data_IF_424688024043
#
_entry.id   IF_424688024043
#
_cell.length_a   1.000
_cell.length_b   1.000
_cell.length_c   1.000
_cell.angle_alpha   90.00
_cell.angle_beta   90.00
_cell.angle_gamma   90.00
#
_symmetry.space_group_name_H-M   'P 1'
#
loop_
_entity.id
_entity.type
_entity.pdbx_description
1 polymer ?
2 non-polymer ?
3 non-polymer ?
4 water ?
#
# COMPACT_ATOMS: atom_id res chain seq x y z
N UNK A 4 -16.60 23.66 -12.43
CA UNK A 4 -16.03 23.04 -11.18
C UNK A 4 -14.69 22.35 -11.51
N UNK A 5 -13.53 22.86 -11.03
CA UNK A 5 -12.24 22.39 -11.50
C UNK A 5 -11.95 20.98 -10.95
N UNK A 6 -11.15 20.22 -11.69
CA UNK A 6 -10.73 18.85 -11.27
C UNK A 6 -9.65 19.01 -10.23
N UNK A 7 -9.67 18.18 -9.17
CA UNK A 7 -8.69 18.31 -8.12
C UNK A 7 -7.29 17.90 -8.56
N UNK A 8 -6.28 18.49 -7.90
CA UNK A 8 -4.84 18.20 -8.09
C UNK A 8 -4.37 17.31 -6.94
N UNK A 9 -5.12 17.31 -5.84
CA UNK A 9 -4.81 16.54 -4.61
C UNK A 9 -6.13 16.11 -3.96
N UNK A 10 -6.14 14.90 -3.39
CA UNK A 10 -7.28 14.39 -2.59
C UNK A 10 -6.74 13.92 -1.26
N UNK A 11 -7.62 13.75 -0.31
CA UNK A 11 -7.22 13.11 0.95
C UNK A 11 -7.92 11.78 1.02
N UNK A 12 -7.17 10.81 1.55
CA UNK A 12 -7.56 9.40 1.63
C UNK A 12 -7.43 9.01 3.10
N UNK A 13 -8.46 8.45 3.65
CA UNK A 13 -8.48 7.80 4.96
C UNK A 13 -8.32 6.30 4.78
N UNK A 14 -7.37 5.71 5.50
CA UNK A 14 -7.17 4.24 5.57
C UNK A 14 -7.44 3.83 7.01
N UNK A 15 -8.30 2.84 7.21
CA UNK A 15 -8.52 2.30 8.55
C UNK A 15 -8.29 0.82 8.54
N UNK A 16 -7.68 0.28 9.56
CA UNK A 16 -7.57 -1.19 9.73
C UNK A 16 -8.01 -1.52 11.14
N UNK A 17 -8.85 -2.53 11.28
CA UNK A 17 -9.34 -2.95 12.61
C UNK A 17 -9.62 -4.43 12.61
N UNK A 18 -8.92 -5.15 13.45
CA UNK A 18 -9.25 -6.56 13.74
C UNK A 18 -10.30 -6.51 14.85
N UNK A 19 -11.52 -6.86 14.48
CA UNK A 19 -12.73 -6.67 15.34
C UNK A 19 -12.84 -7.81 16.36
N UNK A 20 -11.97 -8.82 16.33
CA UNK A 20 -12.02 -9.91 17.33
C UNK A 20 -13.37 -10.62 17.36
N UNK A 21 -14.04 -10.69 16.22
CA UNK A 21 -15.31 -11.46 16.04
C UNK A 21 -16.38 -10.92 17.00
N UNK A 22 -16.34 -9.61 17.32
CA UNK A 22 -17.36 -8.98 18.17
C UNK A 22 -17.94 -7.80 17.41
N UNK A 23 -19.25 -7.51 17.61
CA UNK A 23 -19.83 -6.32 17.05
C UNK A 23 -19.17 -5.07 17.61
N UNK A 24 -19.16 -4.00 16.84
CA UNK A 24 -18.56 -2.75 17.29
C UNK A 24 -19.45 -2.11 18.34
N UNK A 25 -18.91 -1.12 19.06
CA UNK A 25 -19.72 -0.28 19.94
C UNK A 25 -20.58 0.67 19.09
N UNK A 26 -21.47 1.37 19.76
CA UNK A 26 -22.46 2.22 19.07
C UNK A 26 -21.76 3.41 18.40
N UNK A 27 -20.67 3.91 18.96
CA UNK A 27 -19.98 5.08 18.40
C UNK A 27 -18.54 4.73 17.98
N UNK A 28 -18.20 4.92 16.70
CA UNK A 28 -16.82 4.63 16.23
C UNK A 28 -16.26 5.86 15.51
N UNK A 29 -16.89 7.03 15.66
CA UNK A 29 -16.46 8.26 14.96
C UNK A 29 -15.00 8.66 15.20
N UNK A 30 -14.45 8.34 16.38
CA UNK A 30 -13.04 8.65 16.76
C UNK A 30 -12.09 8.05 15.72
N UNK A 31 -12.43 6.88 15.18
CA UNK A 31 -11.60 6.20 14.17
C UNK A 31 -11.50 7.11 12.94
N UNK A 32 -12.66 7.56 12.41
CA UNK A 32 -12.71 8.31 11.13
C UNK A 32 -12.20 9.74 11.34
N UNK A 33 -12.14 10.20 12.59
CA UNK A 33 -11.62 11.53 12.91
C UNK A 33 -10.12 11.47 13.20
N UNK A 34 -9.49 10.29 13.20
CA UNK A 34 -8.03 10.20 13.51
C UNK A 34 -7.74 10.79 14.90
N UNK A 35 -8.53 10.36 15.89
CA UNK A 35 -8.41 10.79 17.32
C UNK A 35 -7.94 9.61 18.18
N UNK A 36 -7.03 9.87 19.11
CA UNK A 36 -6.59 8.89 20.09
C UNK A 36 -5.12 9.12 20.32
N UNK A 37 -4.33 8.09 20.09
CA UNK A 37 -2.85 8.13 20.29
C UNK A 37 -2.15 8.27 18.95
N UNK A 38 -0.92 8.77 18.97
CA UNK A 38 -0.04 8.81 17.81
C UNK A 38 -0.07 10.16 17.15
N UNK A 39 0.03 10.14 15.83
CA UNK A 39 -0.03 11.34 14.96
C UNK A 39 -1.50 11.57 14.61
N UNK A 40 -2.15 12.48 15.32
CA UNK A 40 -3.61 12.66 15.27
C UNK A 40 -3.96 13.90 14.46
N UNK A 41 -5.21 13.93 14.03
CA UNK A 41 -5.76 14.99 13.18
C UNK A 41 -6.24 16.17 14.03
N UNK A 42 -6.01 17.39 13.53
CA UNK A 42 -6.40 18.63 14.23
C UNK A 42 -7.94 18.71 14.36
N UNK A 43 -8.41 19.13 15.53
CA UNK A 43 -9.86 19.30 15.79
C UNK A 43 -10.52 20.19 14.74
N UNK A 44 -9.78 21.16 14.23
CA UNK A 44 -10.31 22.17 13.29
C UNK A 44 -10.68 21.52 11.95
N UNK A 45 -10.28 20.26 11.72
CA UNK A 45 -10.57 19.53 10.47
C UNK A 45 -11.76 18.59 10.62
N UNK A 46 -12.34 18.46 11.80
CA UNK A 46 -13.31 17.37 12.07
C UNK A 46 -14.49 17.35 11.09
N UNK A 47 -14.97 18.49 10.61
CA UNK A 47 -16.13 18.48 9.70
C UNK A 47 -15.72 18.32 8.25
N UNK A 48 -14.43 18.36 7.94
CA UNK A 48 -13.94 18.33 6.55
C UNK A 48 -13.91 16.87 6.15
N UNK A 49 -14.69 16.44 5.14
CA UNK A 49 -14.66 15.04 4.78
C UNK A 49 -13.37 14.74 4.01
N UNK A 50 -12.86 13.53 4.20
CA UNK A 50 -11.86 12.95 3.29
C UNK A 50 -12.57 12.69 1.96
N UNK A 51 -11.80 12.63 0.89
CA UNK A 51 -12.37 12.36 -0.44
C UNK A 51 -12.76 10.88 -0.54
N UNK A 52 -11.93 10.01 0.00
CA UNK A 52 -12.05 8.53 -0.13
C UNK A 52 -11.79 7.98 1.27
N UNK A 53 -12.64 7.07 1.75
CA UNK A 53 -12.44 6.30 3.00
C UNK A 53 -12.31 4.82 2.65
N UNK A 54 -11.21 4.19 3.05
CA UNK A 54 -10.95 2.76 2.78
C UNK A 54 -10.86 2.10 4.12
N UNK A 55 -11.75 1.15 4.37
CA UNK A 55 -11.94 0.53 5.71
C UNK A 55 -11.65 -0.96 5.61
N UNK A 56 -10.53 -1.40 6.19
CA UNK A 56 -10.15 -2.80 6.23
C UNK A 56 -10.49 -3.36 7.57
N UNK A 57 -11.19 -4.48 7.56
CA UNK A 57 -11.46 -5.23 8.81
C UNK A 57 -10.97 -6.67 8.72
N UNK A 58 -10.64 -7.21 9.86
CA UNK A 58 -10.29 -8.63 10.06
C UNK A 58 -11.13 -9.17 11.20
N UNK A 59 -11.37 -10.46 11.20
CA UNK A 59 -12.22 -11.10 12.24
C UNK A 59 -13.53 -10.30 12.34
N UNK A 60 -14.08 -9.89 11.19
CA UNK A 60 -15.30 -9.07 11.10
C UNK A 60 -16.52 -9.99 11.14
N UNK A 61 -17.35 -9.88 12.18
CA UNK A 61 -18.51 -10.79 12.30
C UNK A 61 -19.80 -10.29 11.63
N UNK A 62 -19.77 -9.08 11.09
CA UNK A 62 -20.97 -8.43 10.54
C UNK A 62 -21.21 -8.90 9.10
N UNK A 63 -22.44 -8.77 8.66
CA UNK A 63 -22.71 -8.84 7.21
C UNK A 63 -22.18 -7.58 6.55
N UNK A 64 -22.05 -7.60 5.23
CA UNK A 64 -21.68 -6.42 4.44
C UNK A 64 -22.71 -5.32 4.69
N UNK A 65 -24.00 -5.65 4.60
CA UNK A 65 -25.07 -4.66 4.83
C UNK A 65 -24.93 -4.05 6.22
N UNK A 66 -24.77 -4.86 7.26
CA UNK A 66 -24.67 -4.36 8.65
C UNK A 66 -23.50 -3.39 8.79
N UNK A 67 -22.35 -3.74 8.24
CA UNK A 67 -21.17 -2.85 8.37
C UNK A 67 -21.31 -1.59 7.52
N UNK A 68 -21.81 -1.69 6.30
CA UNK A 68 -22.03 -0.51 5.45
C UNK A 68 -22.95 0.50 6.15
N UNK A 69 -24.03 0.00 6.76
CA UNK A 69 -25.00 0.80 7.55
C UNK A 69 -24.22 1.64 8.57
N UNK A 70 -23.39 0.97 9.36
CA UNK A 70 -22.63 1.57 10.48
C UNK A 70 -21.63 2.56 9.91
N UNK A 71 -20.91 2.18 8.86
CA UNK A 71 -19.91 3.09 8.29
C UNK A 71 -20.60 4.34 7.75
N UNK A 72 -21.59 4.20 6.87
CA UNK A 72 -22.21 5.40 6.24
C UNK A 72 -22.84 6.32 7.29
N UNK A 73 -23.52 5.73 8.29
CA UNK A 73 -24.09 6.48 9.45
C UNK A 73 -22.99 7.34 10.08
N UNK A 74 -21.88 6.70 10.47
CA UNK A 74 -20.75 7.34 11.19
C UNK A 74 -20.22 8.53 10.38
N UNK A 75 -19.98 8.35 9.07
CA UNK A 75 -19.46 9.44 8.22
C UNK A 75 -20.53 10.53 8.10
N UNK A 76 -21.78 10.17 7.90
CA UNK A 76 -22.87 11.19 7.80
C UNK A 76 -22.94 12.01 9.09
N UNK A 77 -22.83 11.35 10.25
CA UNK A 77 -22.84 12.07 11.56
C UNK A 77 -21.68 13.06 11.61
N UNK A 78 -20.47 12.67 11.16
CA UNK A 78 -19.26 13.52 11.22
C UNK A 78 -19.38 14.68 10.23
N UNK A 79 -19.76 14.40 9.00
CA UNK A 79 -19.50 15.30 7.84
C UNK A 79 -20.79 15.91 7.29
N UNK A 80 -21.93 15.32 7.63
CA UNK A 80 -23.26 15.63 7.05
C UNK A 80 -23.27 15.29 5.56
N UNK A 81 -22.35 14.42 5.11
CA UNK A 81 -22.30 13.92 3.70
C UNK A 81 -22.70 12.46 3.69
N UNK A 82 -23.52 12.08 2.72
CA UNK A 82 -23.94 10.70 2.47
C UNK A 82 -22.96 10.10 1.46
N UNK A 83 -22.04 9.27 1.93
CA UNK A 83 -20.98 8.72 1.05
C UNK A 83 -21.58 7.65 0.13
N UNK A 84 -21.00 7.57 -1.05
CA UNK A 84 -21.34 6.55 -2.05
C UNK A 84 -20.42 5.36 -1.85
N UNK A 85 -20.95 4.17 -2.02
CA UNK A 85 -20.16 2.93 -1.94
C UNK A 85 -19.48 2.69 -3.28
N UNK A 86 -18.15 2.68 -3.31
CA UNK A 86 -17.33 2.38 -4.52
C UNK A 86 -17.22 0.88 -4.68
N UNK A 87 -16.90 0.18 -3.60
CA UNK A 87 -16.67 -1.26 -3.65
C UNK A 87 -16.73 -1.83 -2.25
N UNK A 88 -17.09 -3.09 -2.19
CA UNK A 88 -16.99 -3.87 -0.94
C UNK A 88 -16.61 -5.28 -1.35
N UNK A 89 -15.65 -5.87 -0.67
CA UNK A 89 -15.22 -7.27 -0.95
C UNK A 89 -14.82 -7.96 0.34
N UNK A 90 -15.30 -9.16 0.56
CA UNK A 90 -15.10 -9.96 1.77
C UNK A 90 -14.57 -11.34 1.40
N UNK A 91 -13.49 -11.75 2.05
CA UNK A 91 -13.00 -13.14 2.02
C UNK A 91 -13.10 -13.62 3.46
N UNK A 92 -13.94 -14.60 3.72
CA UNK A 92 -14.14 -15.17 5.06
C UNK A 92 -14.53 -14.00 5.99
N UNK A 93 -13.65 -13.58 6.89
CA UNK A 93 -13.94 -12.50 7.85
C UNK A 93 -12.98 -11.33 7.65
N UNK A 94 -12.38 -11.22 6.47
CA UNK A 94 -11.48 -10.15 6.01
C UNK A 94 -12.24 -9.30 5.01
N UNK A 95 -12.35 -8.03 5.24
CA UNK A 95 -13.25 -7.21 4.42
C UNK A 95 -12.60 -5.88 4.09
N UNK A 96 -12.91 -5.38 2.92
CA UNK A 96 -12.53 -4.02 2.50
C UNK A 96 -13.77 -3.29 2.02
N UNK A 97 -13.96 -2.05 2.46
CA UNK A 97 -15.02 -1.13 2.00
C UNK A 97 -14.36 0.13 1.50
N UNK A 98 -14.75 0.61 0.32
CA UNK A 98 -14.29 1.91 -0.22
C UNK A 98 -15.52 2.79 -0.39
N UNK A 99 -15.49 3.93 0.27
CA UNK A 99 -16.52 4.96 0.19
C UNK A 99 -15.91 6.24 -0.37
N UNK A 100 -16.71 7.00 -1.11
CA UNK A 100 -16.19 8.27 -1.70
C UNK A 100 -17.26 9.34 -1.64
N UNK A 101 -16.84 10.61 -1.58
CA UNK A 101 -17.75 11.77 -1.73
C UNK A 101 -18.63 11.53 -2.94
N UNK A 102 -19.92 11.94 -2.90
CA UNK A 102 -20.76 11.82 -4.08
C UNK A 102 -20.25 12.55 -5.31
N UNK A 103 -19.59 13.68 -5.12
CA UNK A 103 -19.03 14.50 -6.23
C UNK A 103 -17.96 13.71 -6.98
N UNK A 104 -17.42 12.63 -6.41
CA UNK A 104 -16.38 11.81 -7.07
C UNK A 104 -16.93 10.66 -7.90
N UNK A 105 -18.24 10.49 -7.90
CA UNK A 105 -18.83 9.29 -8.52
C UNK A 105 -18.44 9.20 -10.01
N UNK A 106 -18.45 10.34 -10.70
CA UNK A 106 -18.17 10.41 -12.16
C UNK A 106 -16.68 10.73 -12.39
N UNK A 107 -15.86 10.57 -11.35
CA UNK A 107 -14.36 10.61 -11.45
C UNK A 107 -13.80 9.20 -11.30
N UNK A 108 -14.58 8.27 -10.78
CA UNK A 108 -14.11 6.92 -10.41
C UNK A 108 -14.57 5.94 -11.47
N UNK A 109 -13.67 5.13 -11.98
CA UNK A 109 -13.98 4.11 -12.99
C UNK A 109 -13.04 2.92 -12.84
N UNK A 110 -13.24 1.88 -13.63
CA UNK A 110 -12.36 0.68 -13.68
C UNK A 110 -12.23 0.12 -12.27
N UNK A 111 -13.33 -0.11 -11.59
CA UNK A 111 -13.28 -0.64 -10.21
C UNK A 111 -13.01 -2.13 -10.30
N UNK A 112 -11.96 -2.61 -9.63
CA UNK A 112 -11.60 -4.05 -9.55
C UNK A 112 -11.59 -4.49 -8.08
N UNK A 113 -11.93 -5.75 -7.84
CA UNK A 113 -11.84 -6.39 -6.49
C UNK A 113 -11.21 -7.74 -6.69
N UNK A 114 -10.50 -8.20 -5.69
CA UNK A 114 -9.96 -9.57 -5.73
C UNK A 114 -9.59 -9.98 -4.33
N UNK A 115 -9.32 -11.25 -4.18
CA UNK A 115 -8.81 -11.76 -2.90
C UNK A 115 -7.74 -12.81 -3.20
N UNK A 116 -6.94 -13.08 -2.19
CA UNK A 116 -5.94 -14.18 -2.19
C UNK A 116 -6.07 -14.93 -0.88
N UNK A 117 -6.22 -16.24 -0.95
CA UNK A 117 -6.19 -17.15 0.20
C UNK A 117 -4.77 -17.61 0.40
N UNK A 118 -4.16 -17.38 1.58
CA UNK A 118 -2.76 -17.81 1.77
C UNK A 118 -2.70 -19.22 2.35
N UNK A 119 -1.53 -19.85 2.35
CA UNK A 119 -1.35 -21.13 3.07
C UNK A 119 -1.77 -22.33 2.23
N UNK A 120 -1.64 -23.53 2.82
CA UNK A 120 -1.92 -24.86 2.17
C UNK A 120 -2.49 -25.77 3.25
N UNK A 121 -3.59 -26.48 2.95
CA UNK A 121 -4.25 -27.49 3.82
C UNK A 121 -4.56 -26.88 5.20
N UNK A 122 -3.85 -27.30 6.26
CA UNK A 122 -3.93 -26.77 7.66
C UNK A 122 -4.07 -25.25 7.68
N UNK A 123 -3.22 -24.57 6.90
CA UNK A 123 -3.01 -23.08 6.94
C UNK A 123 -3.82 -22.39 5.84
N UNK A 124 -4.66 -23.11 5.07
CA UNK A 124 -5.67 -22.48 4.19
C UNK A 124 -7.02 -22.52 4.90
N UNK A 125 -7.68 -21.36 5.02
CA UNK A 125 -9.08 -21.32 5.46
C UNK A 125 -9.43 -20.09 6.26
N UNK A 126 -8.44 -19.30 6.70
CA UNK A 126 -8.87 -18.03 7.31
C UNK A 126 -8.00 -16.79 7.04
N UNK A 127 -6.74 -16.97 6.63
CA UNK A 127 -5.79 -15.86 6.39
C UNK A 127 -5.74 -15.56 4.89
N UNK A 128 -5.42 -14.31 4.55
CA UNK A 128 -5.31 -13.89 3.15
C UNK A 128 -5.52 -12.41 3.03
N UNK A 129 -5.98 -11.98 1.88
CA UNK A 129 -6.06 -10.54 1.62
C UNK A 129 -7.21 -10.26 0.69
N UNK A 130 -7.79 -9.09 0.85
CA UNK A 130 -8.79 -8.58 -0.13
C UNK A 130 -8.23 -7.27 -0.67
N UNK A 131 -8.63 -6.91 -1.87
CA UNK A 131 -8.17 -5.65 -2.45
C UNK A 131 -9.16 -5.00 -3.36
N UNK A 132 -8.99 -3.70 -3.56
CA UNK A 132 -9.80 -2.90 -4.46
C UNK A 132 -8.84 -2.02 -5.25
N UNK A 133 -9.11 -1.84 -6.53
CA UNK A 133 -8.46 -0.78 -7.30
C UNK A 133 -9.46 -0.03 -8.15
N UNK A 134 -9.09 1.19 -8.51
CA UNK A 134 -9.90 1.97 -9.45
C UNK A 134 -9.03 3.10 -9.97
N UNK A 135 -9.56 3.78 -10.97
CA UNK A 135 -9.01 5.04 -11.48
C UNK A 135 -9.75 6.18 -10.83
N UNK A 136 -9.05 7.19 -10.38
CA UNK A 136 -9.62 8.47 -9.96
C UNK A 136 -9.11 9.48 -10.98
N UNK A 137 -9.97 9.91 -11.89
CA UNK A 137 -9.48 10.68 -13.08
C UNK A 137 -8.24 9.98 -13.67
N UNK A 138 -7.10 10.66 -13.76
CA UNK A 138 -5.90 10.14 -14.46
C UNK A 138 -5.04 9.25 -13.58
N UNK A 139 -5.47 9.02 -12.34
CA UNK A 139 -4.61 8.44 -11.29
C UNK A 139 -5.13 7.06 -10.91
N UNK A 140 -4.27 6.07 -10.86
CA UNK A 140 -4.66 4.71 -10.45
C UNK A 140 -4.38 4.53 -8.94
N UNK A 141 -5.33 3.94 -8.23
CA UNK A 141 -5.29 3.76 -6.75
C UNK A 141 -5.52 2.27 -6.47
N UNK A 142 -4.69 1.65 -5.65
CA UNK A 142 -4.86 0.26 -5.20
C UNK A 142 -4.85 0.21 -3.70
N UNK A 143 -5.62 -0.72 -3.14
CA UNK A 143 -5.82 -0.85 -1.69
C UNK A 143 -5.85 -2.33 -1.36
N UNK A 144 -5.03 -2.74 -0.40
CA UNK A 144 -4.92 -4.14 0.01
C UNK A 144 -5.13 -4.21 1.51
N UNK A 145 -6.06 -5.04 1.96
CA UNK A 145 -6.28 -5.37 3.37
C UNK A 145 -5.87 -6.81 3.57
N UNK A 146 -4.78 -7.06 4.28
CA UNK A 146 -4.33 -8.45 4.51
C UNK A 146 -4.39 -8.80 5.98
N UNK A 147 -4.76 -10.02 6.29
CA UNK A 147 -4.67 -10.64 7.62
C UNK A 147 -3.63 -11.75 7.49
N UNK A 148 -2.43 -11.53 7.97
CA UNK A 148 -1.31 -12.47 7.78
C UNK A 148 -1.25 -13.45 8.96
N UNK A 149 -0.39 -14.44 8.81
CA UNK A 149 -0.29 -15.52 9.79
C UNK A 149 0.02 -14.93 11.17
N UNK A 150 -0.60 -15.48 12.22
CA UNK A 150 -0.40 -15.05 13.62
C UNK A 150 0.78 -15.78 14.25
N UNK A 151 1.23 -15.27 15.37
CA UNK A 151 2.19 -15.97 16.24
C UNK A 151 3.55 -15.36 16.14
N UNK A 152 4.18 -15.12 17.29
CA UNK A 152 5.49 -14.46 17.37
C UNK A 152 6.56 -15.21 16.57
N UNK A 153 6.45 -16.54 16.48
CA UNK A 153 7.49 -17.43 15.92
C UNK A 153 7.40 -17.49 14.38
N UNK A 154 6.36 -16.90 13.79
CA UNK A 154 6.01 -17.13 12.36
C UNK A 154 6.25 -15.90 11.47
N UNK A 155 7.28 -15.13 11.76
CA UNK A 155 7.59 -14.00 10.89
C UNK A 155 7.88 -14.42 9.43
N UNK A 156 8.58 -15.54 9.22
CA UNK A 156 8.95 -15.98 7.86
C UNK A 156 7.68 -16.40 7.10
N UNK A 157 6.69 -16.98 7.79
CA UNK A 157 5.37 -17.32 7.21
C UNK A 157 4.66 -16.03 6.75
N UNK A 158 4.68 -15.01 7.59
CA UNK A 158 4.08 -13.71 7.21
C UNK A 158 4.77 -13.19 5.95
N UNK A 159 6.08 -13.28 5.87
CA UNK A 159 6.80 -12.77 4.68
C UNK A 159 6.36 -13.55 3.45
N UNK A 160 6.18 -14.86 3.63
CA UNK A 160 5.69 -15.73 2.52
C UNK A 160 4.27 -15.30 2.15
N UNK A 161 3.43 -15.05 3.15
CA UNK A 161 2.03 -14.60 2.88
C UNK A 161 2.08 -13.32 2.03
N UNK A 162 2.90 -12.34 2.44
CA UNK A 162 3.09 -11.09 1.69
C UNK A 162 3.45 -11.39 0.22
N UNK A 163 4.40 -12.28 -0.01
CA UNK A 163 4.85 -12.53 -1.41
C UNK A 163 3.72 -13.17 -2.20
N UNK A 164 3.00 -14.14 -1.60
CA UNK A 164 1.83 -14.76 -2.30
C UNK A 164 0.76 -13.72 -2.62
N UNK A 165 0.46 -12.81 -1.71
CA UNK A 165 -0.59 -11.81 -1.96
C UNK A 165 -0.13 -10.90 -3.11
N UNK A 166 1.11 -10.44 -3.01
CA UNK A 166 1.80 -9.58 -3.99
C UNK A 166 1.69 -10.22 -5.38
N UNK A 167 1.98 -11.51 -5.47
CA UNK A 167 2.04 -12.26 -6.76
C UNK A 167 0.65 -12.45 -7.36
N UNK A 168 -0.32 -12.80 -6.54
CA UNK A 168 -1.57 -13.43 -7.03
C UNK A 168 -2.78 -12.51 -6.96
N UNK A 169 -2.72 -11.38 -6.25
CA UNK A 169 -3.86 -10.47 -6.20
C UNK A 169 -3.97 -9.78 -7.55
N UNK A 170 -5.10 -9.93 -8.22
CA UNK A 170 -5.29 -9.48 -9.62
C UNK A 170 -6.06 -8.16 -9.59
N UNK A 171 -5.37 -7.04 -9.48
CA UNK A 171 -6.03 -5.72 -9.49
C UNK A 171 -5.42 -4.90 -10.59
N UNK A 172 -6.08 -3.79 -10.93
CA UNK A 172 -5.56 -2.80 -11.87
C UNK A 172 -5.62 -3.30 -13.30
N UNK A 173 -4.79 -2.69 -14.14
CA UNK A 173 -4.87 -2.86 -15.62
C UNK A 173 -4.24 -4.19 -16.01
N UNK A 174 -5.12 -5.19 -16.42
CA UNK A 174 -4.63 -6.54 -16.81
C UNK A 174 -3.66 -6.45 -18.00
N UNK A 175 -3.60 -5.44 -18.78
CA UNK A 175 -2.63 -5.28 -19.90
C UNK A 175 -1.22 -5.08 -19.35
N UNK A 176 -1.11 -4.73 -18.05
CA UNK A 176 0.22 -4.55 -17.41
C UNK A 176 0.73 -5.92 -16.99
N UNK A 177 0.79 -6.84 -17.94
CA UNK A 177 0.92 -8.29 -17.64
C UNK A 177 2.24 -8.60 -16.95
N UNK A 178 3.39 -7.92 -17.19
CA UNK A 178 4.60 -8.26 -16.44
C UNK A 178 4.62 -7.80 -14.99
N UNK A 179 3.67 -6.94 -14.63
CA UNK A 179 3.73 -6.17 -13.37
C UNK A 179 2.76 -6.74 -12.35
N UNK A 180 3.23 -6.84 -11.11
CA UNK A 180 2.38 -7.19 -9.96
C UNK A 180 1.79 -5.91 -9.35
N UNK A 181 0.98 -6.07 -8.30
CA UNK A 181 0.29 -4.88 -7.72
C UNK A 181 1.30 -3.83 -7.23
N UNK A 182 2.56 -4.22 -6.93
CA UNK A 182 3.52 -3.22 -6.42
C UNK A 182 3.99 -2.27 -7.53
N UNK A 183 3.58 -2.45 -8.78
CA UNK A 183 3.91 -1.52 -9.89
C UNK A 183 2.66 -1.05 -10.65
N UNK A 184 1.46 -1.52 -10.31
CA UNK A 184 0.29 -1.19 -11.18
C UNK A 184 -0.35 0.15 -10.87
N UNK A 185 -0.03 0.78 -9.74
CA UNK A 185 -0.79 1.93 -9.22
C UNK A 185 0.08 3.14 -8.96
N UNK A 186 -0.44 4.31 -9.28
CA UNK A 186 0.18 5.60 -8.91
C UNK A 186 0.40 5.58 -7.38
N UNK A 187 -0.59 5.10 -6.62
CA UNK A 187 -0.56 5.03 -5.14
C UNK A 187 -1.13 3.68 -4.73
N UNK A 188 -0.36 2.92 -3.97
CA UNK A 188 -0.78 1.61 -3.45
C UNK A 188 -0.75 1.71 -1.92
N UNK A 189 -1.85 1.42 -1.26
CA UNK A 189 -1.93 1.38 0.21
C UNK A 189 -2.11 -0.07 0.63
N UNK A 190 -1.23 -0.55 1.49
CA UNK A 190 -1.30 -1.94 2.00
C UNK A 190 -1.38 -1.91 3.52
N UNK A 191 -2.43 -2.47 4.09
CA UNK A 191 -2.77 -2.31 5.52
C UNK A 191 -3.34 -3.62 5.97
N UNK A 192 -3.57 -3.73 7.26
CA UNK A 192 -4.21 -4.90 7.81
C UNK A 192 -3.71 -5.29 9.18
N UNK A 193 -4.16 -6.45 9.63
CA UNK A 193 -3.52 -7.14 10.76
C UNK A 193 -2.39 -7.94 10.14
N UNK A 194 -1.25 -7.29 10.00
CA UNK A 194 -0.03 -7.91 9.45
C UNK A 194 0.56 -8.88 10.46
N UNK A 195 0.25 -8.73 11.73
CA UNK A 195 0.55 -9.74 12.77
C UNK A 195 2.04 -9.85 13.09
N UNK A 196 2.86 -8.89 12.69
CA UNK A 196 4.25 -8.85 13.20
C UNK A 196 4.28 -8.41 14.66
N UNK A 197 5.21 -9.00 15.39
CA UNK A 197 5.25 -8.86 16.87
C UNK A 197 6.53 -8.15 17.30
N UNK A 198 6.50 -7.72 18.57
CA UNK A 198 7.72 -7.23 19.24
C UNK A 198 8.47 -8.44 19.74
N UNK A 199 9.63 -8.71 19.15
CA UNK A 199 10.44 -9.92 19.44
C UNK A 199 11.33 -9.64 20.65
N UNK A 200 10.78 -9.85 21.84
CA UNK A 200 11.50 -9.72 23.12
C UNK A 200 11.13 -10.97 23.87
N UNK A 201 11.94 -11.39 24.87
CA UNK A 201 11.61 -12.61 25.59
C UNK A 201 10.29 -12.47 26.35
N UNK A 202 9.56 -13.57 26.49
CA UNK A 202 8.20 -13.60 27.11
C UNK A 202 8.27 -13.18 28.57
N UNK A 203 9.40 -13.41 29.25
CA UNK A 203 9.60 -13.04 30.67
C UNK A 203 9.90 -11.53 30.82
N UNK A 204 10.05 -10.80 29.71
CA UNK A 204 10.06 -9.31 29.71
C UNK A 204 8.65 -8.68 29.60
N UNK A 205 7.59 -9.46 29.64
CA UNK A 205 6.21 -8.96 29.43
C UNK A 205 5.92 -7.77 30.33
N UNK A 206 6.22 -7.87 31.63
CA UNK A 206 5.81 -6.80 32.55
C UNK A 206 6.68 -5.58 32.27
N UNK A 207 7.94 -5.79 31.91
CA UNK A 207 8.86 -4.69 31.54
C UNK A 207 8.30 -3.95 30.33
N UNK A 208 7.84 -4.71 29.34
CA UNK A 208 7.30 -4.07 28.10
C UNK A 208 6.06 -3.22 28.49
N UNK A 209 5.18 -3.78 29.29
CA UNK A 209 3.97 -3.06 29.77
C UNK A 209 4.34 -1.75 30.48
N UNK A 210 5.36 -1.76 31.33
CA UNK A 210 5.78 -0.53 32.06
C UNK A 210 6.36 0.47 31.05
N UNK A 211 7.09 0.02 30.03
CA UNK A 211 7.58 0.94 28.97
C UNK A 211 6.39 1.61 28.27
N UNK A 212 5.37 0.81 27.93
CA UNK A 212 4.16 1.35 27.26
C UNK A 212 3.47 2.38 28.17
N UNK A 213 3.34 2.11 29.47
CA UNK A 213 2.74 3.07 30.44
C UNK A 213 3.54 4.38 30.45
N UNK A 214 4.84 4.33 30.23
CA UNK A 214 5.71 5.54 30.21
C UNK A 214 5.72 6.18 28.84
N UNK A 215 4.98 5.61 27.88
CA UNK A 215 5.03 6.09 26.46
C UNK A 215 6.46 6.09 25.92
N UNK A 216 7.25 5.09 26.28
CA UNK A 216 8.67 4.92 25.85
C UNK A 216 8.65 3.75 24.89
N UNK A 217 8.47 4.04 23.61
CA UNK A 217 8.27 2.99 22.58
C UNK A 217 9.61 2.63 21.91
N UNK A 218 10.69 3.42 22.06
CA UNK A 218 11.91 3.26 21.22
C UNK A 218 12.49 1.85 21.33
N UNK A 219 12.67 1.32 22.55
CA UNK A 219 13.31 0.00 22.76
C UNK A 219 12.32 -1.09 22.32
N UNK A 220 11.02 -0.79 22.23
CA UNK A 220 10.11 -1.83 21.72
C UNK A 220 10.14 -1.83 20.17
N UNK A 221 10.07 -0.65 19.55
CA UNK A 221 10.06 -0.55 18.07
C UNK A 221 11.36 -1.13 17.50
N UNK A 222 12.49 -1.01 18.20
CA UNK A 222 13.76 -1.61 17.68
C UNK A 222 13.68 -3.13 17.65
N UNK A 223 12.65 -3.74 18.26
CA UNK A 223 12.43 -5.20 18.17
C UNK A 223 11.19 -5.56 17.36
N UNK A 224 10.50 -4.58 16.79
CA UNK A 224 9.30 -4.87 15.98
C UNK A 224 9.72 -5.67 14.75
N UNK A 225 9.06 -6.81 14.53
CA UNK A 225 9.49 -7.68 13.44
C UNK A 225 9.30 -7.04 12.08
N UNK A 226 8.24 -6.26 11.88
CA UNK A 226 8.03 -5.66 10.56
C UNK A 226 9.15 -4.64 10.28
N UNK A 227 9.49 -3.80 11.23
CA UNK A 227 10.59 -2.83 10.98
C UNK A 227 11.90 -3.58 10.72
N UNK A 228 12.20 -4.64 11.45
CA UNK A 228 13.49 -5.36 11.30
C UNK A 228 13.46 -6.08 9.97
N UNK A 229 12.38 -6.79 9.63
CA UNK A 229 12.30 -7.52 8.37
C UNK A 229 12.41 -6.56 7.17
N UNK A 230 11.76 -5.40 7.26
CA UNK A 230 11.82 -4.35 6.21
C UNK A 230 13.27 -3.85 6.09
N UNK A 231 13.95 -3.62 7.21
CA UNK A 231 15.34 -3.08 7.16
C UNK A 231 16.26 -4.11 6.48
N UNK A 232 16.00 -5.41 6.68
CA UNK A 232 16.84 -6.48 6.10
C UNK A 232 16.31 -6.86 4.70
N UNK A 233 15.35 -6.12 4.15
CA UNK A 233 14.83 -6.30 2.78
C UNK A 233 14.17 -7.67 2.60
N UNK A 234 13.49 -8.14 3.64
CA UNK A 234 12.82 -9.48 3.62
C UNK A 234 11.36 -9.34 3.20
N UNK A 235 10.79 -8.12 3.23
CA UNK A 235 9.32 -7.92 3.07
C UNK A 235 9.07 -6.44 2.80
N UNK A 236 8.01 -6.08 2.08
CA UNK A 236 7.56 -4.70 1.87
C UNK A 236 8.71 -3.85 1.31
N UNK A 237 9.52 -4.42 0.44
CA UNK A 237 10.62 -3.65 -0.20
C UNK A 237 10.01 -2.46 -0.96
N UNK A 238 10.54 -1.25 -0.73
CA UNK A 238 10.17 -0.01 -1.45
C UNK A 238 8.83 0.53 -0.99
N UNK A 239 8.32 0.03 0.15
CA UNK A 239 7.15 0.64 0.82
C UNK A 239 7.59 1.61 1.89
N UNK A 240 6.72 2.56 2.21
CA UNK A 240 6.91 3.55 3.30
C UNK A 240 5.95 3.23 4.44
N UNK A 241 6.32 3.62 5.67
CA UNK A 241 5.42 3.57 6.83
C UNK A 241 5.76 4.81 7.63
N UNK A 242 4.73 5.52 8.10
CA UNK A 242 4.90 6.70 8.99
C UNK A 242 5.47 6.21 10.32
N UNK A 243 6.25 7.05 11.00
CA UNK A 243 6.77 6.67 12.32
C UNK A 243 5.63 6.34 13.26
N UNK A 244 5.78 5.27 14.04
CA UNK A 244 4.79 4.82 15.04
C UNK A 244 5.00 5.57 16.35
N UNK A 245 3.97 6.27 16.80
CA UNK A 245 4.06 7.09 18.04
C UNK A 245 2.86 6.76 18.91
N UNK A 246 2.22 5.61 18.71
CA UNK A 246 1.08 5.11 19.49
C UNK A 246 1.47 3.81 20.17
N UNK A 247 0.77 3.46 21.22
CA UNK A 247 1.02 2.21 21.96
C UNK A 247 0.70 1.02 21.07
N UNK A 248 1.33 -0.11 21.34
CA UNK A 248 0.93 -1.36 20.68
C UNK A 248 -0.60 -1.54 20.71
N UNK A 249 -1.15 -2.04 19.60
CA UNK A 249 -2.61 -2.09 19.39
C UNK A 249 -3.17 -3.47 19.70
N UNK A 250 -2.33 -4.38 20.19
CA UNK A 250 -2.68 -5.78 20.50
C UNK A 250 -1.76 -6.19 21.65
N UNK A 251 -2.14 -7.11 22.56
CA UNK A 251 -3.44 -7.73 22.70
C UNK A 251 -4.09 -7.17 23.97
N UNK A 252 -5.25 -6.53 23.84
CA UNK A 252 -5.96 -5.91 24.99
C UNK A 252 -7.00 -6.87 25.57
N UNK A 253 -7.19 -6.78 26.89
CA UNK A 253 -8.47 -7.21 27.50
C UNK A 253 -9.61 -6.38 26.89
N UNK A 254 -10.71 -7.02 26.52
CA UNK A 254 -11.90 -6.32 25.98
C UNK A 254 -12.55 -5.43 27.05
N UNK A 255 -13.17 -4.34 26.57
CA UNK A 255 -14.07 -3.41 27.31
C UNK A 255 -13.25 -2.42 28.15
N UNK A 256 -11.92 -2.53 28.17
CA UNK A 256 -11.04 -1.47 28.71
C UNK A 256 -9.88 -1.28 27.72
N UNK A 257 -9.02 -0.26 27.90
CA UNK A 257 -7.67 -0.28 27.26
C UNK A 257 -6.58 -0.27 28.33
N UNK A 258 -6.95 -0.64 29.57
CA UNK A 258 -6.04 -0.48 30.73
C UNK A 258 -5.12 -1.68 30.86
N UNK A 259 -5.44 -2.79 30.19
CA UNK A 259 -4.73 -4.06 30.41
C UNK A 259 -4.41 -4.74 29.08
N UNK A 260 -3.13 -5.06 28.93
CA UNK A 260 -2.64 -5.99 27.90
C UNK A 260 -2.79 -7.41 28.44
N UNK A 261 -3.45 -8.27 27.68
CA UNK A 261 -3.67 -9.70 27.97
C UNK A 261 -2.67 -10.50 27.15
N UNK A 262 -1.50 -10.76 27.72
CA UNK A 262 -0.36 -11.36 27.00
C UNK A 262 -0.11 -12.84 27.34
N UNK A 263 -0.64 -13.30 28.49
CA UNK A 263 -0.31 -14.63 29.06
C UNK A 263 -0.91 -15.73 28.18
N UNK A 264 -0.26 -16.90 28.16
CA UNK A 264 -0.74 -18.07 27.37
C UNK A 264 -2.00 -18.62 28.03
N UNK A 265 -2.96 -19.00 27.20
CA UNK A 265 -4.30 -19.52 27.60
C UNK A 265 -4.66 -20.61 26.59
N UNK A 266 -5.56 -21.53 26.99
CA UNK A 266 -6.08 -22.54 26.04
C UNK A 266 -6.59 -21.82 24.78
N UNK A 267 -7.30 -20.72 24.97
CA UNK A 267 -7.92 -19.92 23.87
C UNK A 267 -6.84 -19.39 22.89
N UNK A 268 -5.60 -19.22 23.34
CA UNK A 268 -4.47 -18.77 22.47
C UNK A 268 -3.64 -19.93 21.94
N UNK A 269 -4.10 -21.17 22.09
CA UNK A 269 -3.24 -22.30 21.76
C UNK A 269 -1.98 -22.33 22.62
N UNK A 270 -2.09 -21.87 23.87
CA UNK A 270 -0.96 -21.76 24.82
C UNK A 270 0.20 -20.95 24.23
N UNK A 271 -0.15 -19.87 23.52
CA UNK A 271 0.82 -18.89 22.94
C UNK A 271 0.79 -17.62 23.77
N UNK A 272 1.96 -17.03 24.01
CA UNK A 272 2.07 -15.67 24.56
C UNK A 272 1.75 -14.71 23.43
N UNK A 273 1.11 -13.61 23.80
CA UNK A 273 0.85 -12.48 22.87
C UNK A 273 1.39 -11.23 23.52
N UNK A 274 2.70 -11.06 23.52
CA UNK A 274 3.31 -9.82 24.05
C UNK A 274 2.75 -8.65 23.25
N UNK A 275 2.61 -7.48 23.88
CA UNK A 275 2.12 -6.29 23.21
C UNK A 275 2.89 -6.04 21.92
N UNK A 276 2.14 -5.84 20.85
CA UNK A 276 2.72 -5.72 19.51
C UNK A 276 1.94 -4.73 18.66
N UNK A 277 2.64 -4.24 17.65
CA UNK A 277 2.01 -3.38 16.62
C UNK A 277 1.56 -4.28 15.46
N UNK A 278 0.51 -5.07 15.69
CA UNK A 278 0.00 -6.00 14.64
C UNK A 278 -0.62 -5.22 13.47
N UNK A 279 -1.18 -4.05 13.71
CA UNK A 279 -2.16 -3.37 12.85
C UNK A 279 -1.52 -2.17 12.18
N UNK A 280 -1.33 -2.20 10.86
CA UNK A 280 -0.36 -1.30 10.19
C UNK A 280 -0.90 -0.77 8.90
N UNK A 281 -0.34 0.35 8.48
CA UNK A 281 -0.64 0.94 7.17
C UNK A 281 0.67 1.32 6.51
N UNK A 282 0.90 0.81 5.32
CA UNK A 282 2.08 1.11 4.51
C UNK A 282 1.63 1.58 3.14
N UNK A 283 2.51 2.26 2.42
CA UNK A 283 2.15 2.66 1.05
C UNK A 283 3.36 2.67 0.15
N UNK A 284 3.07 2.72 -1.13
CA UNK A 284 4.12 2.81 -2.15
C UNK A 284 3.51 3.59 -3.29
N UNK A 285 4.11 4.71 -3.63
CA UNK A 285 3.65 5.59 -4.70
C UNK A 285 4.75 5.69 -5.75
N UNK A 286 4.36 5.93 -6.98
CA UNK A 286 5.34 6.09 -8.06
C UNK A 286 6.27 7.24 -7.72
N UNK A 287 7.51 7.18 -8.25
CA UNK A 287 8.50 8.19 -7.94
C UNK A 287 8.04 9.62 -8.26
N UNK A 288 8.30 10.52 -7.30
CA UNK A 288 8.06 11.99 -7.43
C UNK A 288 6.57 12.31 -7.53
N UNK A 289 5.71 11.39 -7.09
CA UNK A 289 4.29 11.76 -6.94
C UNK A 289 4.11 12.24 -5.50
N UNK A 290 3.34 13.31 -5.33
CA UNK A 290 3.03 13.84 -3.99
C UNK A 290 2.24 12.82 -3.17
N UNK A 291 2.77 12.45 -2.02
CA UNK A 291 2.02 11.61 -1.05
C UNK A 291 2.55 11.98 0.32
N UNK A 292 1.69 12.47 1.19
CA UNK A 292 2.12 12.91 2.54
C UNK A 292 1.17 12.30 3.57
N UNK A 293 1.71 11.56 4.50
CA UNK A 293 0.90 11.05 5.62
C UNK A 293 0.59 12.18 6.58
N UNK A 294 -0.71 12.39 6.82
CA UNK A 294 -1.22 13.47 7.71
C UNK A 294 -1.52 12.93 9.11
N UNK A 295 -1.78 11.63 9.26
CA UNK A 295 -2.13 11.04 10.55
C UNK A 295 -1.75 9.57 10.51
N UNK A 296 -1.39 9.03 11.66
CA UNK A 296 -1.13 7.60 11.83
C UNK A 296 -1.21 7.33 13.31
N UNK A 297 -2.24 6.63 13.72
CA UNK A 297 -2.48 6.43 15.16
C UNK A 297 -3.53 5.43 15.45
N UNK A 298 -3.87 5.30 16.70
CA UNK A 298 -4.86 4.30 17.14
C UNK A 298 -5.92 5.00 17.98
N UNK A 299 -7.13 4.45 18.00
CA UNK A 299 -8.19 5.00 18.86
C UNK A 299 -7.96 4.47 20.27
N UNK A 300 -8.51 5.20 21.24
CA UNK A 300 -8.44 4.88 22.68
C UNK A 300 -9.80 4.45 23.24
N UNK A 301 -10.90 4.73 22.52
CA UNK A 301 -12.27 4.66 23.05
C UNK A 301 -13.09 3.56 22.40
N UNK A 302 -12.49 2.69 21.57
CA UNK A 302 -13.23 1.58 20.90
C UNK A 302 -12.62 0.31 21.45
N UNK A 303 -13.36 -0.42 22.30
CA UNK A 303 -12.78 -1.44 23.21
C UNK A 303 -13.46 -2.81 23.05
N UNK A 304 -14.25 -3.02 21.99
CA UNK A 304 -14.99 -4.30 21.82
C UNK A 304 -14.06 -5.44 21.41
N UNK A 305 -12.91 -5.12 20.81
CA UNK A 305 -11.95 -6.11 20.31
C UNK A 305 -10.73 -6.16 21.23
N UNK A 306 -9.92 -7.18 21.03
CA UNK A 306 -8.59 -7.28 21.64
C UNK A 306 -7.57 -6.48 20.82
N UNK A 307 -7.96 -5.90 19.68
CA UNK A 307 -7.17 -4.92 18.94
C UNK A 307 -7.83 -3.57 19.04
N UNK A 308 -7.04 -2.51 19.07
CA UNK A 308 -7.54 -1.15 18.80
C UNK A 308 -7.49 -0.86 17.31
N UNK A 309 -8.48 -0.13 16.79
CA UNK A 309 -8.46 0.38 15.41
C UNK A 309 -7.25 1.28 15.16
N UNK A 310 -6.71 1.19 13.96
CA UNK A 310 -5.65 2.08 13.48
C UNK A 310 -6.18 2.92 12.31
N UNK A 311 -5.79 4.19 12.27
CA UNK A 311 -6.09 5.14 11.19
C UNK A 311 -4.80 5.66 10.61
N UNK A 312 -4.84 5.96 9.34
CA UNK A 312 -3.83 6.74 8.65
C UNK A 312 -4.55 7.60 7.61
N UNK A 313 -4.13 8.82 7.45
CA UNK A 313 -4.66 9.66 6.37
C UNK A 313 -3.53 10.21 5.55
N UNK A 314 -3.84 10.49 4.29
CA UNK A 314 -2.85 10.89 3.30
C UNK A 314 -3.41 11.99 2.41
N UNK A 315 -2.53 12.93 2.04
CA UNK A 315 -2.76 13.87 0.91
C UNK A 315 -2.04 13.27 -0.30
N UNK A 316 -2.78 12.92 -1.36
CA UNK A 316 -2.25 12.22 -2.55
C UNK A 316 -2.45 13.06 -3.81
N UNK A 317 -1.38 13.23 -4.58
CA UNK A 317 -1.44 13.86 -5.89
C UNK A 317 -2.27 13.05 -6.84
N UNK A 318 -3.14 13.75 -7.57
CA UNK A 318 -3.95 13.16 -8.65
C UNK A 318 -3.83 14.08 -9.85
N UNK A 319 -4.07 13.49 -11.02
CA UNK A 319 -4.03 14.19 -12.30
C UNK A 319 -5.38 14.09 -12.97
N UNK A 320 -5.62 14.99 -13.94
CA UNK A 320 -6.88 15.10 -14.71
C UNK A 320 -6.93 14.00 -15.77
N UNK A 321 -8.12 13.75 -16.33
CA UNK A 321 -8.31 12.88 -17.52
C UNK A 321 -8.04 13.75 -18.76
N UNK A 322 -6.80 13.84 -19.21
CA UNK A 322 -6.37 14.78 -20.27
C UNK A 322 -6.91 14.40 -21.65
N UNK A 323 -7.45 15.42 -22.35
CA UNK A 323 -7.82 15.33 -23.79
C UNK A 323 -7.04 16.42 -24.54
N UNK A 324 -6.51 16.08 -25.70
CA UNK A 324 -6.01 17.10 -26.66
C UNK A 324 -6.64 16.87 -28.03
N UNK A 325 -6.36 17.78 -28.97
CA UNK A 325 -6.84 17.71 -30.37
C UNK A 325 -6.28 16.43 -31.03
N UNK A 326 -5.11 15.96 -30.56
CA UNK A 326 -4.48 14.71 -31.07
C UNK A 326 -4.90 13.57 -30.13
N UNK A 327 -4.06 13.19 -29.14
CA UNK A 327 -4.41 12.09 -28.22
C UNK A 327 -5.49 12.49 -27.22
N UNK A 328 -6.29 11.55 -26.67
CA UNK A 328 -6.31 10.13 -27.09
C UNK A 328 -6.84 9.80 -28.49
N UNK A 329 -6.39 8.66 -29.03
CA UNK A 329 -6.80 8.08 -30.33
C UNK A 329 -5.81 8.34 -31.43
N UNK A 330 -4.69 8.98 -31.09
CA UNK A 330 -3.54 9.13 -32.01
C UNK A 330 -2.33 9.51 -31.17
N UNK A 331 -1.14 9.51 -31.77
CA UNK A 331 0.10 10.06 -31.16
C UNK A 331 0.09 11.59 -31.31
N UNK A 332 0.91 12.28 -30.50
CA UNK A 332 1.22 13.72 -30.67
C UNK A 332 2.69 13.80 -31.06
N UNK A 333 2.97 14.04 -32.35
CA UNK A 333 4.32 13.92 -32.95
C UNK A 333 5.26 14.99 -32.35
N UNK A 334 4.74 15.93 -31.56
CA UNK A 334 5.57 16.93 -30.84
C UNK A 334 6.12 16.31 -29.55
N UNK A 335 5.69 15.10 -29.19
CA UNK A 335 6.17 14.35 -28.00
C UNK A 335 7.13 13.25 -28.38
N UNK A 336 8.20 13.05 -27.61
CA UNK A 336 9.02 11.81 -27.71
C UNK A 336 9.81 11.56 -26.42
N UNK A 337 10.01 10.28 -26.13
CA UNK A 337 10.86 9.81 -25.01
C UNK A 337 11.95 8.92 -25.57
N UNK A 338 13.21 9.36 -25.42
CA UNK A 338 14.40 8.57 -25.84
C UNK A 338 15.10 8.09 -24.57
N UNK A 339 15.34 6.78 -24.48
CA UNK A 339 16.24 6.16 -23.48
C UNK A 339 17.63 5.98 -24.11
N UNK A 340 18.67 6.70 -23.62
CA UNK A 340 20.09 6.69 -24.09
C UNK A 340 20.98 5.86 -23.15
N UNK A 341 21.88 5.04 -23.69
CA UNK A 341 23.04 4.46 -22.94
C UNK A 341 22.49 3.72 -21.71
N UNK A 342 21.45 2.95 -21.90
CA UNK A 342 20.80 2.27 -20.77
C UNK A 342 21.42 0.89 -20.59
N UNK A 343 21.49 0.46 -19.35
CA UNK A 343 21.88 -0.93 -19.06
C UNK A 343 21.17 -1.42 -17.81
N UNK A 344 20.84 -2.70 -17.87
CA UNK A 344 20.27 -3.45 -16.74
C UNK A 344 21.41 -4.23 -16.09
N UNK A 345 21.44 -4.24 -14.77
CA UNK A 345 22.35 -5.12 -13.99
C UNK A 345 21.44 -6.16 -13.33
N UNK A 346 21.62 -7.45 -13.62
CA UNK A 346 20.72 -8.47 -13.05
C UNK A 346 21.50 -9.41 -12.14
N UNK A 347 20.84 -9.86 -11.09
CA UNK A 347 21.40 -10.83 -10.12
C UNK A 347 21.33 -12.28 -10.66
N UNK A 348 20.63 -12.51 -11.75
CA UNK A 348 20.44 -13.86 -12.35
C UNK A 348 21.75 -14.57 -12.74
N UNK A 349 21.73 -15.88 -12.64
CA UNK A 349 22.84 -16.74 -13.13
C UNK A 349 22.60 -17.13 -14.59
N UNK A 350 21.38 -16.95 -15.12
CA UNK A 350 20.98 -17.41 -16.47
C UNK A 350 21.78 -16.65 -17.54
N UNK A 351 21.79 -17.15 -18.78
CA UNK A 351 22.55 -16.53 -19.90
C UNK A 351 21.68 -16.38 -21.16
N UNK A 352 20.34 -16.43 -21.04
CA UNK A 352 19.41 -16.00 -22.11
C UNK A 352 19.79 -14.58 -22.57
N UNK A 353 19.40 -14.20 -23.78
CA UNK A 353 19.30 -12.79 -24.19
C UNK A 353 18.08 -12.17 -23.50
N UNK A 354 18.09 -10.86 -23.34
CA UNK A 354 16.97 -10.11 -22.71
C UNK A 354 16.51 -9.01 -23.64
N UNK A 355 15.24 -8.64 -23.56
CA UNK A 355 14.64 -7.46 -24.19
C UNK A 355 13.86 -6.71 -23.12
N UNK A 356 13.53 -5.46 -23.41
CA UNK A 356 12.69 -4.65 -22.49
C UNK A 356 11.28 -4.51 -23.04
N UNK A 357 10.35 -4.30 -22.12
CA UNK A 357 9.01 -3.78 -22.47
C UNK A 357 8.82 -2.47 -21.71
N UNK A 358 8.35 -1.46 -22.43
CA UNK A 358 7.97 -0.15 -21.86
C UNK A 358 6.45 -0.09 -21.85
N UNK A 359 5.87 0.07 -20.66
CA UNK A 359 4.40 0.20 -20.49
C UNK A 359 4.07 1.55 -19.87
N UNK A 360 3.09 2.23 -20.42
CA UNK A 360 2.63 3.49 -19.83
C UNK A 360 1.30 3.90 -20.44
N UNK A 361 0.44 4.49 -19.62
CA UNK A 361 -0.84 5.11 -20.03
C UNK A 361 -0.60 6.21 -21.08
N UNK A 362 0.61 6.78 -21.11
CA UNK A 362 0.94 7.86 -22.09
C UNK A 362 1.26 7.25 -23.47
N UNK A 363 1.32 5.92 -23.60
CA UNK A 363 1.53 5.20 -24.89
C UNK A 363 0.23 4.54 -25.34
N UNK A 364 0.04 4.39 -26.65
CA UNK A 364 -1.14 3.72 -27.22
C UNK A 364 -1.09 2.24 -26.81
N UNK A 365 0.08 1.66 -26.82
CA UNK A 365 0.32 0.28 -26.33
C UNK A 365 1.79 0.11 -25.97
N UNK A 366 2.11 -0.98 -25.29
CA UNK A 366 3.46 -1.17 -24.72
C UNK A 366 4.43 -1.37 -25.89
N UNK A 367 5.69 -1.08 -25.66
CA UNK A 367 6.77 -1.11 -26.71
C UNK A 367 7.82 -2.13 -26.29
N UNK A 368 8.14 -3.04 -27.21
CA UNK A 368 9.12 -4.13 -27.00
C UNK A 368 10.43 -3.77 -27.72
N UNK A 369 11.54 -3.68 -26.96
CA UNK A 369 12.88 -3.33 -27.49
C UNK A 369 13.47 -4.55 -28.23
N UNK A 370 14.55 -4.29 -28.95
CA UNK A 370 15.51 -5.32 -29.44
C UNK A 370 16.16 -5.96 -28.21
N UNK A 371 16.74 -7.13 -28.40
CA UNK A 371 17.60 -7.77 -27.37
C UNK A 371 18.79 -6.88 -27.07
N UNK A 372 19.22 -6.83 -25.81
CA UNK A 372 20.43 -6.12 -25.41
C UNK A 372 21.66 -7.00 -25.56
N UNK A 373 22.83 -6.43 -25.30
CA UNK A 373 24.16 -7.11 -25.36
C UNK A 373 24.61 -7.50 -23.95
N UNK A 374 24.69 -8.79 -23.67
CA UNK A 374 25.15 -9.33 -22.38
C UNK A 374 26.67 -9.16 -22.29
N UNK A 375 27.14 -8.62 -21.17
CA UNK A 375 28.55 -8.68 -20.73
C UNK A 375 28.57 -9.26 -19.32
N UNK A 376 29.74 -9.71 -18.88
CA UNK A 376 30.04 -10.08 -17.47
C UNK A 376 30.46 -8.80 -16.72
N UNK A 377 29.78 -8.48 -15.61
CA UNK A 377 30.20 -7.46 -14.63
C UNK A 377 31.33 -7.95 -13.74
N UNK A 378 32.19 -7.04 -13.27
CA UNK A 378 33.44 -7.33 -12.52
C UNK A 378 33.18 -8.27 -11.34
N UNK A 379 32.06 -8.08 -10.61
CA UNK A 379 31.79 -8.78 -9.32
C UNK A 379 30.81 -9.97 -9.53
N UNK A 380 30.76 -10.56 -10.73
CA UNK A 380 30.04 -11.82 -11.01
C UNK A 380 28.63 -11.64 -11.60
N UNK A 381 28.20 -10.42 -11.93
CA UNK A 381 26.78 -10.10 -12.29
C UNK A 381 26.56 -10.17 -13.81
N UNK A 382 25.31 -10.13 -14.24
CA UNK A 382 25.00 -9.93 -15.67
C UNK A 382 24.69 -8.44 -15.94
N UNK A 383 25.36 -7.85 -16.92
CA UNK A 383 25.08 -6.48 -17.39
C UNK A 383 24.53 -6.61 -18.79
N UNK A 384 23.31 -6.13 -18.99
CA UNK A 384 22.66 -6.13 -20.32
C UNK A 384 22.72 -4.70 -20.84
N UNK A 385 23.39 -4.48 -21.97
CA UNK A 385 23.60 -3.12 -22.55
C UNK A 385 22.62 -2.93 -23.70
N UNK A 386 21.93 -1.79 -23.76
CA UNK A 386 20.93 -1.49 -24.80
C UNK A 386 21.45 -0.41 -25.75
N UNK A 387 22.51 0.25 -25.33
CA UNK A 387 23.20 1.27 -26.11
C UNK A 387 22.28 2.43 -26.46
N UNK A 388 22.16 2.73 -27.75
CA UNK A 388 21.29 3.77 -28.32
C UNK A 388 20.34 3.06 -29.26
N UNK A 389 20.12 1.76 -29.00
CA UNK A 389 19.28 0.86 -29.84
C UNK A 389 17.79 1.04 -29.48
N UNK A 390 17.45 1.56 -28.29
CA UNK A 390 16.06 1.47 -27.72
C UNK A 390 15.07 2.25 -28.59
N UNK A 391 13.84 1.72 -28.79
CA UNK A 391 12.85 2.37 -29.65
C UNK A 391 12.47 3.73 -29.05
N UNK A 392 12.31 4.75 -29.88
CA UNK A 392 11.84 6.09 -29.44
C UNK A 392 10.37 5.98 -29.07
N UNK A 393 9.95 6.37 -27.85
CA UNK A 393 8.55 6.18 -27.41
C UNK A 393 7.74 7.42 -27.84
N UNK A 394 6.54 7.17 -28.35
CA UNK A 394 5.66 8.20 -28.96
C UNK A 394 4.43 8.37 -28.08
N UNK A 395 4.45 9.37 -27.17
CA UNK A 395 3.32 9.58 -26.27
C UNK A 395 2.13 10.14 -27.05
N UNK A 396 0.94 9.88 -26.52
CA UNK A 396 -0.38 10.22 -27.13
C UNK A 396 -0.62 11.73 -27.04
N UNK A 397 0.07 12.40 -26.12
CA UNK A 397 -0.16 13.82 -25.77
C UNK A 397 1.23 14.42 -25.50
N UNK A 398 1.52 15.60 -26.04
CA UNK A 398 2.87 16.22 -26.00
C UNK A 398 2.93 17.32 -24.94
N UNK A 399 1.77 17.78 -24.48
CA UNK A 399 1.64 18.90 -23.54
C UNK A 399 2.46 18.54 -22.31
N UNK A 400 3.41 19.40 -21.90
CA UNK A 400 4.25 19.13 -20.74
C UNK A 400 3.45 19.05 -19.44
N UNK A 401 2.32 19.74 -19.34
CA UNK A 401 1.44 19.68 -18.14
C UNK A 401 0.91 18.25 -17.95
N UNK A 402 0.86 17.49 -19.02
CA UNK A 402 0.44 16.07 -18.95
C UNK A 402 1.70 15.22 -18.82
N UNK A 403 2.63 15.40 -19.75
CA UNK A 403 3.67 14.36 -19.96
C UNK A 403 4.60 14.30 -18.77
N UNK A 404 4.89 15.43 -18.12
CA UNK A 404 5.86 15.46 -17.01
C UNK A 404 5.28 14.77 -15.77
N UNK A 405 3.97 14.52 -15.76
CA UNK A 405 3.30 13.81 -14.64
C UNK A 405 3.22 12.31 -14.89
N UNK A 406 3.76 11.81 -16.02
CA UNK A 406 3.59 10.39 -16.39
C UNK A 406 4.76 9.57 -15.86
N UNK A 407 4.62 8.26 -15.98
CA UNK A 407 5.63 7.26 -15.58
C UNK A 407 5.75 6.20 -16.64
N UNK A 408 6.97 5.67 -16.80
CA UNK A 408 7.24 4.50 -17.68
C UNK A 408 7.58 3.29 -16.80
N UNK A 409 6.76 2.25 -16.87
CA UNK A 409 7.07 0.94 -16.26
C UNK A 409 8.00 0.19 -17.22
N UNK A 410 9.04 -0.42 -16.69
CA UNK A 410 10.01 -1.21 -17.49
C UNK A 410 10.03 -2.63 -16.94
N UNK A 411 9.87 -3.59 -17.85
CA UNK A 411 10.12 -5.01 -17.59
C UNK A 411 11.27 -5.46 -18.46
N UNK A 412 12.20 -6.19 -17.86
CA UNK A 412 13.27 -6.90 -18.64
C UNK A 412 12.91 -8.37 -18.67
N UNK A 413 12.75 -8.87 -19.90
CA UNK A 413 12.21 -10.23 -20.14
C UNK A 413 13.26 -11.08 -20.87
N UNK A 414 13.26 -12.36 -20.54
CA UNK A 414 14.09 -13.40 -21.21
C UNK A 414 13.56 -13.61 -22.63
N UNK A 415 14.41 -13.57 -23.64
CA UNK A 415 14.01 -13.96 -25.04
C UNK A 415 13.56 -15.42 -25.08
N UNK A 416 14.08 -16.29 -24.21
CA UNK A 416 13.87 -17.76 -24.30
C UNK A 416 12.50 -18.11 -23.72
N UNK A 417 12.05 -17.40 -22.67
CA UNK A 417 10.86 -17.81 -21.91
C UNK A 417 9.81 -16.68 -21.91
N UNK A 418 10.20 -15.46 -22.31
CA UNK A 418 9.32 -14.26 -22.26
C UNK A 418 8.87 -14.01 -20.82
N UNK A 419 9.51 -14.50 -19.96
CA UNK A 419 9.18 -14.24 -18.54
C UNK A 419 9.97 -13.01 -18.07
N UNK A 420 9.32 -12.14 -17.19
CA UNK A 420 10.02 -10.96 -16.62
C UNK A 420 11.01 -11.40 -15.55
N UNK A 421 12.23 -10.89 -15.65
CA UNK A 421 13.27 -11.05 -14.63
C UNK A 421 13.33 -9.83 -13.69
N UNK A 422 12.65 -8.74 -14.03
CA UNK A 422 12.75 -7.50 -13.25
C UNK A 422 11.78 -6.46 -13.78
N UNK A 423 11.18 -5.74 -12.85
CA UNK A 423 10.21 -4.67 -13.11
C UNK A 423 10.62 -3.46 -12.31
N UNK A 424 10.45 -2.30 -12.91
CA UNK A 424 10.71 -1.02 -12.24
C UNK A 424 9.95 0.11 -12.89
N UNK A 425 10.16 1.33 -12.42
CA UNK A 425 9.40 2.48 -12.89
C UNK A 425 10.28 3.71 -12.93
N UNK A 426 10.13 4.49 -13.99
CA UNK A 426 10.84 5.75 -14.23
C UNK A 426 9.84 6.90 -14.26
N UNK A 427 10.04 7.93 -13.47
CA UNK A 427 9.22 9.16 -13.54
C UNK A 427 9.66 10.01 -14.74
N UNK A 428 8.68 10.64 -15.39
CA UNK A 428 8.97 11.69 -16.41
C UNK A 428 8.97 13.11 -15.81
N UNK A 429 8.96 13.22 -14.48
CA UNK A 429 8.99 14.52 -13.75
C UNK A 429 10.44 15.03 -13.74
N UNK A 430 10.96 15.39 -14.91
CA UNK A 430 12.40 15.70 -15.12
C UNK A 430 12.73 17.13 -14.72
N UNK A 431 14.00 17.39 -14.43
CA UNK A 431 14.51 18.75 -14.13
C UNK A 431 14.53 19.62 -15.39
N UNK A 432 14.44 19.04 -16.58
CA UNK A 432 14.64 19.66 -17.92
C UNK A 432 14.07 18.76 -19.00
N UNK A 433 13.64 19.36 -20.12
CA UNK A 433 13.25 18.68 -21.36
C UNK A 433 14.34 18.96 -22.40
N UNK A 434 14.36 18.16 -23.45
CA UNK A 434 15.32 18.26 -24.57
C UNK A 434 16.75 18.19 -24.02
N UNK A 435 16.95 17.53 -22.88
CA UNK A 435 18.23 17.48 -22.11
C UNK A 435 18.48 16.03 -21.69
N UNK A 436 19.70 15.51 -21.87
CA UNK A 436 20.02 14.13 -21.45
C UNK A 436 20.16 14.16 -19.93
N UNK A 437 19.40 13.31 -19.26
CA UNK A 437 19.32 13.36 -17.79
C UNK A 437 19.41 11.94 -17.25
N UNK A 438 20.10 11.73 -16.12
CA UNK A 438 20.22 10.39 -15.56
C UNK A 438 18.86 9.86 -15.08
N UNK A 439 18.62 8.58 -15.34
CA UNK A 439 17.44 7.84 -14.81
C UNK A 439 17.94 6.57 -14.12
N UNK A 440 17.10 6.07 -13.23
CA UNK A 440 17.44 4.92 -12.39
C UNK A 440 16.14 4.31 -11.86
N UNK A 441 16.08 2.98 -11.83
CA UNK A 441 15.09 2.29 -10.97
C UNK A 441 15.73 0.99 -10.50
N UNK A 442 15.44 0.58 -9.27
CA UNK A 442 15.68 -0.81 -8.89
C UNK A 442 14.73 -1.67 -9.70
N UNK A 443 15.09 -2.92 -9.87
CA UNK A 443 14.23 -3.94 -10.52
C UNK A 443 13.87 -4.99 -9.51
N UNK A 444 12.59 -5.37 -9.48
CA UNK A 444 12.14 -6.44 -8.58
C UNK A 444 11.41 -7.46 -9.41
N UNK A 445 11.25 -8.66 -8.86
CA UNK A 445 10.38 -9.70 -9.44
C UNK A 445 9.82 -10.46 -8.28
N UNK A 446 8.50 -10.62 -8.27
CA UNK A 446 7.78 -11.18 -7.10
C UNK A 446 8.14 -10.33 -5.86
N UNK A 447 8.38 -9.04 -6.08
CA UNK A 447 8.58 -8.06 -5.01
C UNK A 447 9.93 -8.16 -4.34
N UNK A 448 10.85 -9.02 -4.82
CA UNK A 448 12.25 -9.15 -4.36
C UNK A 448 13.18 -8.47 -5.35
N UNK A 449 14.28 -7.95 -4.82
CA UNK A 449 15.27 -7.22 -5.64
C UNK A 449 15.96 -8.20 -6.60
N UNK A 450 15.96 -7.88 -7.89
CA UNK A 450 16.61 -8.75 -8.90
C UNK A 450 17.67 -8.00 -9.70
N UNK A 451 17.78 -6.69 -9.49
CA UNK A 451 18.68 -5.92 -10.35
C UNK A 451 18.41 -4.44 -10.30
N UNK A 452 18.91 -3.74 -11.31
CA UNK A 452 18.81 -2.27 -11.47
C UNK A 452 18.74 -1.94 -12.95
N UNK A 453 18.14 -0.80 -13.25
CA UNK A 453 18.13 -0.26 -14.63
C UNK A 453 18.56 1.20 -14.52
N UNK A 454 19.55 1.58 -15.31
CA UNK A 454 20.04 2.97 -15.23
C UNK A 454 20.47 3.39 -16.62
N UNK A 455 20.48 4.69 -16.86
CA UNK A 455 20.86 5.21 -18.17
C UNK A 455 20.54 6.67 -18.19
N UNK A 456 20.21 7.18 -19.35
CA UNK A 456 19.81 8.58 -19.50
C UNK A 456 18.50 8.62 -20.28
N UNK A 457 17.76 9.71 -20.08
CA UNK A 457 16.48 9.95 -20.78
C UNK A 457 16.60 11.32 -21.46
N UNK A 458 15.91 11.55 -22.52
CA UNK A 458 15.77 12.85 -23.22
C UNK A 458 14.29 12.95 -23.57
N UNK A 459 13.56 13.89 -22.98
CA UNK A 459 12.10 14.04 -23.11
C UNK A 459 11.80 15.29 -23.93
N UNK A 460 11.10 15.11 -25.06
CA UNK A 460 10.59 16.21 -25.90
C UNK A 460 9.11 16.42 -25.58
N UNK A 461 8.74 17.65 -25.21
CA UNK A 461 7.33 18.04 -25.02
C UNK A 461 7.03 19.13 -26.05
N UNK A 462 5.76 19.54 -26.20
CA UNK A 462 5.34 20.63 -27.11
C UNK A 462 5.93 21.99 -26.67
N UNK A 463 6.51 22.10 -25.47
CA UNK A 463 7.04 23.41 -25.01
C UNK A 463 8.57 23.47 -25.12
X LIG B 1 -19.71 3.16 -8.52
X LIG B 1 -17.86 6.28 -7.16
X LIG B 1 -23.38 0.08 -7.46
X LIG B 1 -21.05 -0.01 -6.68
X LIG B 1 -20.39 -0.59 -5.61
X LIG B 1 -21.32 -1.27 -4.86
X LIG B 1 -20.43 0.85 -7.78
X LIG B 1 -19.19 4.39 -7.78
X LIG B 1 -18.04 5.14 -8.14
X LIG B 1 -18.89 6.27 -6.17
X LIG B 1 -22.32 -0.32 -6.56
X LIG B 1 -22.51 -1.10 -5.45
X LIG B 1 -20.28 2.26 -7.54
X LIG B 1 -20.10 0.35 -8.82
X LIG B 1 -19.89 5.02 -6.46
X LIG C 1 -0.80 9.63 -12.43
X LIG C 1 -1.74 10.59 -11.81
X LIG C 1 0.78 10.29 -11.97
X LIG C 1 -0.64 10.08 -14.16
X LIG D 1 1.17 4.04 -15.70
X LIG D 1 1.25 4.86 -16.98
X LIG D 1 0.47 2.45 -16.20
X LIG D 1 2.81 3.45 -15.48
X LIG E 1 10.84 1.23 -8.15
X LIG E 1 9.48 0.76 -8.64
X LIG E 1 10.75 1.42 -6.40
X LIG E 1 10.99 2.95 -8.58
#
# INVERSE_FOLDING_TARGET
SMEQPEPDMITIFIGTWNMGNAPPPKKITSWFLSKGQGKTRDDSADYIPHDIYVIGTQEDPLSEKEWLEILKHSLQEITSVTFKTVAIHTLWNIRIVVLAKPEHENRISHICTDNVKTGIANTLGNKGAVGVSFMFNGTSLGFVNSHLTSGSEKKLRRNQNYMNILRFLALGDKKLSPFNITHRFTHLFWFGDLNYRVDLPTWEAETIIQKIKQQQYADLLSHDQLLTERREQKVFLHFEEEEITFAPTYRFERLTRDKYAYTKQKATGMKYNLPSWCDRVLWKSYPLVHVVCQSYGSTSDIMTSDHSPVFATFEAGVTSQFVSKNGPGTVDSQGQIEFLRCYATLKTKSQTKFYLEFHSSCLESFVKSQEGENEEGSEGELVVKFGETLPKLKPIISDPEYLLDQHILISIKSSDSDESYGEGCIALRLEATETQLPIYTPLTHHGELTGHFQGEIKLQTSQ
JO1 C10 C13 C01 C03 C04 C05 C07 C11 C12 C14 N02 N06 N09 O08 S15
DMS S O C1 C2
DMS S O C1 C2
DMS S O C1 C2
#
